data_IF_911865710724
#
_entry.id   IF_911865710724
#
_cell.length_a   1.000
_cell.length_b   1.000
_cell.length_c   1.000
_cell.angle_alpha   90.00
_cell.angle_beta   90.00
_cell.angle_gamma   90.00
#
_symmetry.space_group_name_H-M   'P 1'
#
loop_
_entity.id
_entity.type
_entity.pdbx_description
1 polymer ?
#
# COMPACT_ATOMS: atom_id res chain seq x y z
N UNK A 1 30.28 -1.95 4.93
CA UNK A 1 30.45 -0.79 5.65
C UNK A 1 29.13 0.35 6.11
N UNK A 2 29.20 1.07 6.76
CA UNK A 2 28.56 1.51 7.25
C UNK A 2 28.20 2.75 6.93
N UNK A 3 26.90 3.00 6.70
CA UNK A 3 26.17 4.04 6.06
C UNK A 3 26.55 5.69 6.20
N UNK A 4 26.61 6.89 5.95
CA UNK A 4 26.79 8.10 6.15
C UNK A 4 25.61 8.54 7.65
N UNK A 5 26.20 8.99 8.46
CA UNK A 5 24.80 9.49 9.61
C UNK A 5 24.00 10.56 8.43
N UNK A 6 24.26 11.15 7.40
CA UNK A 6 23.40 11.74 7.07
C UNK A 6 22.59 11.20 5.89
N UNK A 7 22.57 9.94 5.84
CA UNK A 7 21.98 8.98 4.85
C UNK A 7 21.32 8.08 5.48
N UNK A 8 20.85 8.42 6.49
CA UNK A 8 19.94 7.64 7.68
C UNK A 8 18.75 8.32 8.15
N UNK A 9 17.62 8.14 7.32
CA UNK A 9 16.35 9.03 7.59
C UNK A 9 15.55 8.36 8.75
N UNK A 10 15.82 6.85 8.93
CA UNK A 10 14.74 6.04 9.49
C UNK A 10 15.50 5.04 10.44
N UNK A 11 14.92 4.82 11.55
CA UNK A 11 15.27 3.67 12.06
C UNK A 11 15.36 2.43 11.27
N UNK A 12 16.40 1.61 11.41
CA UNK A 12 16.96 0.19 10.56
C UNK A 12 15.57 -0.59 11.14
N UNK A 13 15.47 -0.67 12.24
CA UNK A 13 14.04 -1.49 12.64
C UNK A 13 12.50 -1.73 11.69
N UNK A 14 12.85 -0.50 11.04
CA UNK A 14 11.28 -0.57 10.20
C UNK A 14 11.87 -1.03 8.55
N UNK A 15 10.83 -2.06 8.18
CA UNK A 15 11.29 -2.35 7.15
C UNK A 15 11.52 -1.65 5.31
N UNK A 16 10.49 -0.42 5.69
CA UNK A 16 10.94 0.74 4.79
C UNK A 16 12.10 1.22 4.79
N UNK A 17 12.94 1.07 5.75
CA UNK A 17 14.33 1.62 5.75
C UNK A 17 15.41 1.31 4.37
N UNK A 18 15.12 0.25 4.13
CA UNK A 18 15.14 -0.87 2.57
C UNK A 18 15.26 0.40 1.81
N UNK A 19 14.15 1.39 1.78
CA UNK A 19 14.44 2.05 0.23
C UNK A 19 14.43 3.48 0.88
N UNK A 20 14.60 3.84 1.80
CA UNK A 20 15.06 5.52 2.17
C UNK A 20 16.56 5.25 2.65
N UNK A 21 17.23 4.51 3.51
CA UNK A 21 18.32 4.77 3.74
C UNK A 21 19.39 4.34 3.22
N UNK A 22 20.96 5.24 3.41
CA UNK A 22 21.88 5.02 2.12
C UNK A 22 21.89 5.39 1.11
N UNK A 23 23.33 5.68 0.47
CA UNK A 23 23.56 5.80 -0.54
C UNK A 23 22.95 5.96 -1.90
N UNK A 24 23.11 4.46 -1.69
CA UNK A 24 22.20 3.30 -3.01
C UNK A 24 20.91 4.01 -3.23
N UNK A 25 19.94 4.27 -2.29
CA UNK A 25 18.52 4.38 -2.37
C UNK A 25 18.04 6.22 -2.45
N UNK A 26 19.34 6.92 -3.36
CA UNK A 26 19.01 7.82 -3.24
C UNK A 26 17.87 8.27 -4.67
N UNK A 27 17.70 7.50 -5.48
CA UNK A 27 16.26 7.12 -6.23
C UNK A 27 15.21 7.14 -6.01
N UNK A 28 15.00 6.06 -5.25
CA UNK A 28 13.95 5.86 -4.46
C UNK A 28 13.90 6.98 -3.61
N UNK A 29 14.58 7.53 -2.97
CA UNK A 29 13.67 8.75 -2.04
C UNK A 29 13.68 9.88 -3.21
N UNK A 30 14.19 9.82 -4.02
CA UNK A 30 13.69 11.46 -5.27
C UNK A 30 12.12 10.59 -5.66
N UNK A 31 11.72 9.40 -5.67
CA UNK A 31 10.62 8.78 -5.81
C UNK A 31 9.53 9.52 -5.12
N UNK A 32 9.87 9.14 -3.97
CA UNK A 32 9.14 9.44 -2.28
C UNK A 32 9.11 10.88 -2.42
N UNK A 33 9.94 11.52 -2.33
CA UNK A 33 10.02 13.25 -2.71
C UNK A 33 9.18 14.38 -3.87
N UNK A 34 8.99 13.57 -4.66
CA UNK A 34 8.59 13.87 -5.68
C UNK A 34 6.55 13.55 -5.29
N UNK A 35 6.19 12.79 -4.69
CA UNK A 35 5.23 12.04 -3.91
C UNK A 35 4.59 13.59 -2.96
N UNK A 36 5.33 13.72 -2.32
CA UNK A 36 5.50 15.36 -1.69
C UNK A 36 5.77 14.85 -0.28
N UNK A 37 6.47 13.27 0.15
CA UNK A 37 6.92 13.87 1.10
C UNK A 37 8.18 14.21 1.76
N UNK A 38 8.06 14.40 3.02
CA UNK A 38 9.08 15.21 3.36
C UNK A 38 10.15 14.69 4.27
N UNK A 39 11.24 14.98 5.05
CA UNK A 39 12.28 14.57 5.59
C UNK A 39 11.28 13.17 6.96
N UNK A 40 10.51 14.17 7.36
CA UNK A 40 10.16 13.72 8.90
C UNK A 40 9.02 12.58 8.52
N UNK A 41 8.38 12.42 7.01
CA UNK A 41 7.71 11.63 6.75
C UNK A 41 8.49 10.45 6.54
N UNK A 42 9.46 10.47 5.92
CA UNK A 42 10.31 9.29 5.79
C UNK A 42 10.75 8.60 7.02
N UNK A 43 11.06 9.01 8.20
CA UNK A 43 11.57 8.66 9.25
C UNK A 43 10.53 7.45 9.98
N UNK A 44 9.12 8.09 9.38
CA UNK A 44 8.21 7.07 10.28
C UNK A 44 8.00 6.02 9.13
N UNK A 45 7.05 4.66 9.86
CA UNK A 45 6.92 3.31 9.18
C UNK A 45 6.47 3.78 8.10
N UNK A 46 6.47 2.89 7.24
CA UNK A 46 5.33 2.79 6.17
C UNK A 46 4.32 2.21 6.45
N UNK A 47 3.04 2.17 5.90
CA UNK A 47 1.55 1.82 6.43
C UNK A 47 1.26 1.26 5.07
N UNK A 48 1.25 -0.08 4.92
CA UNK A 48 0.10 -0.49 3.30
C UNK A 48 -0.91 -0.48 3.73
N UNK A 49 -2.03 0.14 2.83
CA UNK A 49 -3.22 0.32 2.90
C UNK A 49 -3.77 -0.51 1.47
N UNK A 50 -4.66 -1.65 1.46
CA UNK A 50 -4.76 -2.21 0.55
C UNK A 50 -6.41 -2.27 0.36
N UNK A 51 -6.96 -1.90 -0.94
CA UNK A 51 -8.29 -1.07 -0.58
C UNK A 51 -9.05 -2.20 -2.06
N UNK A 52 -9.89 -2.45 -1.49
CA UNK A 52 -10.74 -3.05 -2.76
C UNK A 52 -12.01 -2.44 -3.39
N UNK A 53 -12.24 -1.02 -2.94
CA UNK A 53 -12.85 -0.41 -4.20
C UNK A 53 -13.41 -0.84 -5.22
N UNK A 54 -13.99 -0.49 -6.08
CA UNK A 54 -15.47 -0.49 -6.94
C UNK A 54 -16.77 -0.40 -6.88
N UNK A 55 -16.78 0.20 -8.28
CA UNK A 55 -18.22 1.25 -8.48
C UNK A 55 -19.08 -0.44 -8.74
N UNK A 56 -18.75 -1.15 -8.90
CA UNK A 56 -19.78 -2.30 -9.58
C UNK A 56 -20.56 -2.98 -8.54
N UNK A 57 -20.12 -2.78 -7.27
CA UNK A 57 -20.62 -3.89 -6.17
C UNK A 57 -21.10 -2.64 -4.79
N UNK A 58 -22.50 -2.94 -4.15
CA UNK A 58 -22.89 -2.30 -3.92
C UNK A 58 -22.16 -2.45 -2.30
N UNK A 59 -21.68 -3.69 -1.93
CA UNK A 59 -20.29 -3.80 -0.58
C UNK A 59 -18.97 -2.75 -1.02
N UNK A 60 -18.64 -2.34 -1.81
CA UNK A 60 -17.45 -2.00 -2.50
C UNK A 60 -17.91 -0.22 -2.73
N UNK A 61 -18.54 0.46 -3.00
CA UNK A 61 -18.72 1.65 -3.41
C UNK A 61 -18.38 2.33 -2.21
N UNK A 62 -18.39 2.16 -0.69
CA UNK A 62 -18.06 3.12 0.51
C UNK A 62 -16.42 2.96 0.11
N UNK A 63 -15.59 1.80 -0.22
CA UNK A 63 -14.58 1.89 0.73
C UNK A 63 -13.52 2.80 0.03
N UNK A 64 -13.76 3.86 -0.74
CA UNK A 64 -13.18 5.04 -1.07
C UNK A 64 -12.87 6.26 0.12
N UNK A 65 -14.46 6.43 0.56
CA UNK A 65 -14.09 6.83 1.70
C UNK A 65 -13.62 6.19 3.60
N UNK A 66 -14.31 4.79 3.16
CA UNK A 66 -13.38 4.04 4.20
C UNK A 66 -11.62 4.42 4.40
N UNK A 67 -11.48 3.99 3.42
CA UNK A 67 -9.84 4.20 2.68
C UNK A 67 -8.66 5.22 3.04
N UNK A 68 -9.77 6.21 2.86
CA UNK A 68 -9.56 7.47 3.56
C UNK A 68 -9.40 7.60 4.78
N UNK A 69 -10.65 7.49 5.77
CA UNK A 69 -10.60 7.42 7.02
C UNK A 69 -9.79 6.61 7.67
N UNK A 70 -9.24 4.99 7.17
CA UNK A 70 -7.95 4.55 7.23
C UNK A 70 -6.66 5.30 7.15
N UNK A 71 -6.37 5.62 6.56
CA UNK A 71 -5.00 6.34 5.75
C UNK A 71 -4.93 7.88 7.30
N UNK A 72 -6.20 8.71 7.32
CA UNK A 72 -6.10 9.74 8.50
C UNK A 72 -5.60 8.73 9.68
N UNK A 73 -6.24 7.50 10.38
CA UNK A 73 -6.29 6.67 11.36
C UNK A 73 -4.43 6.51 11.18
N UNK A 74 -4.29 6.27 10.64
CA UNK A 74 -2.83 5.86 10.32
C UNK A 74 -1.62 6.48 10.40
N UNK A 75 -1.78 8.10 9.70
CA UNK A 75 -1.50 9.28 9.85
C UNK A 75 -0.85 9.58 11.71
N UNK A 76 -2.80 9.97 12.34
CA UNK A 76 -2.67 10.03 13.59
C UNK A 76 -1.80 9.06 14.55
N UNK A 77 -1.53 7.98 14.37
CA UNK A 77 -0.79 7.00 14.65
C UNK A 77 0.58 7.34 14.45
N UNK A 78 0.66 8.03 13.60
CA UNK A 78 2.16 8.28 13.40
C UNK A 78 3.07 7.50 12.36
N UNK A 79 2.47 6.94 11.37
CA UNK A 79 2.47 6.63 10.51
C UNK A 79 2.69 7.19 9.04
N UNK A 80 2.60 6.70 8.01
CA UNK A 80 2.74 7.12 6.86
C UNK A 80 1.95 6.10 5.61
N UNK A 81 0.21 6.75 5.62
CA UNK A 81 -0.56 5.68 4.78
C UNK A 81 0.51 5.14 3.39
N UNK A 82 -0.16 4.35 2.19
CA UNK A 82 0.32 4.14 0.82
C UNK A 82 -0.79 3.47 0.67
N UNK A 83 -1.56 3.76 0.03
CA UNK A 83 -2.71 3.41 -0.29
C UNK A 83 -2.49 2.50 -1.79
N UNK A 84 -2.98 1.17 -1.67
CA UNK A 84 -2.93 0.25 -3.14
C UNK A 84 -4.13 -0.39 -3.43
N UNK A 85 -5.19 0.02 -4.55
CA UNK A 85 -6.26 -0.73 -4.80
C UNK A 85 -5.88 -2.16 -5.86
N UNK A 86 -6.50 -3.14 -5.37
CA UNK A 86 -6.73 -4.62 -5.90
C UNK A 86 -8.13 -4.32 -6.64
N UNK A 87 -8.50 -5.28 -7.44
CA UNK A 87 -9.64 -5.97 -8.08
C UNK A 87 -10.54 -6.34 -6.88
N UNK A 88 -11.87 -6.29 -6.93
CA UNK A 88 -12.83 -7.13 -6.03
C UNK A 88 -13.66 -7.85 -6.83
N UNK A 89 -14.17 -8.83 -6.05
CA UNK A 89 -15.67 -9.14 -6.87
C UNK A 89 -16.79 -9.56 -5.75
N UNK A 90 -17.95 -9.80 -6.06
CA UNK A 90 -18.75 -9.82 -5.35
C UNK A 90 -19.06 -11.26 -5.86
N UNK A 91 -19.94 -12.17 -5.31
CA UNK A 91 -20.35 -13.39 -5.55
C UNK A 91 -22.11 -13.11 -5.62
N UNK A 92 -22.51 -12.29 -4.80
CA UNK A 92 -24.05 -12.27 -5.31
C UNK A 92 -24.32 -11.58 -6.39
N UNK A 93 -23.16 -10.92 -6.96
CA UNK A 93 -23.44 -9.90 -8.13
C UNK A 93 -23.35 -11.11 -9.43
N UNK A 94 -22.04 -12.16 -9.42
CA UNK A 94 -21.86 -13.45 -10.00
C UNK A 94 -22.60 -13.90 -9.86
N UNK A 95 -23.55 -14.52 -9.46
CA UNK A 95 -24.54 -15.16 -8.96
C UNK A 95 -25.66 -15.98 -10.24
N UNK A 96 -25.39 -17.28 -10.23
CA UNK A 96 -26.56 -17.63 -11.49
C UNK A 96 -26.29 -17.10 -13.16
N UNK A 97 -24.72 -16.90 -13.71
CA UNK A 97 -24.24 -16.55 -14.33
C UNK A 97 -23.39 -17.39 -14.53
N UNK A 98 -22.20 -17.21 -15.86
CA UNK A 98 -20.63 -17.83 -16.00
C UNK A 98 -19.84 -17.28 -14.99
N UNK A 99 -19.82 -16.00 -15.08
CA UNK A 99 -19.11 -14.91 -13.80
C UNK A 99 -18.61 -15.70 -12.17
N UNK A 100 -19.10 -16.88 -11.79
CA UNK A 100 -19.17 -17.41 -11.14
C UNK A 100 -18.13 -18.00 -11.02
N UNK A 101 -17.91 -18.79 -11.99
CA UNK A 101 -16.57 -19.50 -12.52
C UNK A 101 -15.20 -18.90 -12.20
N UNK A 102 -15.20 -17.26 -12.10
CA UNK A 102 -14.00 -16.58 -11.75
C UNK A 102 -13.92 -15.99 -10.70
N UNK A 103 -14.47 -16.78 -9.75
CA UNK A 103 -14.87 -16.08 -8.21
C UNK A 103 -13.50 -16.45 -7.54
N UNK A 104 -13.30 -18.43 -7.27
CA UNK A 104 -12.67 -18.33 -6.81
C UNK A 104 -10.95 -18.24 -7.62
N UNK A 105 -10.90 -17.97 -9.09
CA UNK A 105 -9.71 -18.16 -9.53
C UNK A 105 -9.27 -16.37 -9.12
N UNK A 106 -9.87 -15.43 -9.25
CA UNK A 106 -9.61 -14.44 -9.07
C UNK A 106 -8.92 -13.76 -7.52
N UNK A 107 -9.58 -14.12 -6.30
CA UNK A 107 -9.23 -14.37 -5.09
C UNK A 107 -7.55 -14.88 -5.19
N UNK A 108 -7.20 -15.35 -5.79
CA UNK A 108 -5.59 -15.75 -5.91
C UNK A 108 -5.05 -14.94 -6.38
N UNK A 109 -5.59 -14.41 -7.72
CA UNK A 109 -4.87 -13.11 -8.06
C UNK A 109 -4.85 -11.69 -7.28
N UNK A 110 -5.95 -11.46 -6.79
CA UNK A 110 -5.69 -10.46 -5.21
C UNK A 110 -4.90 -10.76 -4.94
N UNK A 111 -4.51 -12.29 -4.13
CA UNK A 111 -3.58 -12.45 -3.10
C UNK A 111 -2.22 -12.07 -3.46
N UNK A 112 -1.91 -13.07 -4.47
CA UNK A 112 -0.78 -12.41 -5.38
C UNK A 112 -0.72 -11.29 -5.25
N UNK A 113 -1.08 -10.46 -5.75
CA UNK A 113 -0.57 -9.04 -6.80
C UNK A 113 -0.92 -8.15 -5.13
N UNK A 114 -1.35 -8.63 -3.87
CA UNK A 114 -0.81 -7.87 -2.63
C UNK A 114 0.20 -8.12 -2.23
N UNK A 115 0.81 -9.88 -2.50
CA UNK A 115 2.08 -10.10 -2.22
C UNK A 115 3.41 -9.38 -2.59
N UNK A 116 3.01 -9.46 -4.29
CA UNK A 116 3.61 -9.21 -5.02
C UNK A 116 4.43 -7.43 -4.49
N UNK A 117 2.63 -6.62 -4.62
CA UNK A 117 3.26 -5.04 -4.13
C UNK A 117 4.39 -5.05 -2.53
N UNK A 118 3.98 -5.49 -1.76
CA UNK A 118 4.63 -5.90 -0.54
C UNK A 118 5.81 -6.53 -0.91
N UNK A 119 6.73 -7.24 -1.49
CA UNK A 119 7.77 -7.82 -2.04
C UNK A 119 8.48 -6.28 -2.26
N UNK A 120 7.76 -5.83 -3.48
CA UNK A 120 8.53 -4.94 -4.29
C UNK A 120 8.82 -3.49 -3.86
N UNK A 121 7.73 -3.13 -2.66
CA UNK A 121 8.25 -2.36 -1.82
C UNK A 121 8.78 -2.16 -0.60
#
# INVERSE_FOLDING_TARGET
MSEPMDLIYKDPKYPSSKVVNGLSMAGPRAHLRGMGLVNEELAKPFIGVINTYNEMHPGHIHLNRIGQLVKDGVREAGGVPFEVNTISLCDGFSQGHVGMCSVLPSREVIADSIEEIGRAS
#
